data_IF_720121287409
#
_entry.id   IF_720121287409
#
_cell.length_a   1.000
_cell.length_b   1.000
_cell.length_c   1.000
_cell.angle_alpha   90.00
_cell.angle_beta   90.00
_cell.angle_gamma   90.00
#
_symmetry.space_group_name_H-M   'P 1'
#
loop_
_entity.id
_entity.type
_entity.pdbx_description
1 polymer ?
#
# COMPACT_ATOMS: atom_id res chain seq x y z
N UNK A 1 -0.51 13.91 -11.19
CA UNK A 1 -1.68 12.52 -11.08
C UNK A 1 -1.05 12.35 -9.49
N UNK A 2 -2.02 12.40 -8.28
CA UNK A 2 -2.05 12.62 -7.33
C UNK A 2 -3.10 11.31 -6.85
N UNK A 3 -2.69 10.13 -6.24
CA UNK A 3 -3.60 8.59 -5.64
C UNK A 3 -4.03 9.31 -4.42
N UNK A 4 -5.49 9.24 -4.18
CA UNK A 4 -5.81 9.49 -2.92
C UNK A 4 -6.37 7.83 -2.37
N UNK A 5 -6.22 6.90 -2.71
CA UNK A 5 -6.71 5.74 -2.17
C UNK A 5 -6.51 4.81 -2.99
N UNK A 6 -5.62 3.59 -2.61
CA UNK A 6 -5.69 2.44 -3.06
C UNK A 6 -6.11 1.12 -2.18
N UNK A 7 -6.69 0.27 -2.77
CA UNK A 7 -7.64 -0.96 -2.62
C UNK A 7 -6.79 -2.27 -3.56
N UNK A 8 -6.32 -3.23 -2.71
CA UNK A 8 -5.94 -4.20 -3.25
C UNK A 8 -6.02 -5.40 -2.78
N UNK A 9 -6.81 -6.27 -3.60
CA UNK A 9 -8.02 -7.61 -3.14
C UNK A 9 -6.68 -9.01 -3.85
N UNK A 10 -6.61 -9.69 -2.92
CA UNK A 10 -5.87 -11.20 -3.69
C UNK A 10 -4.73 -10.93 -4.67
N UNK A 11 -3.66 -9.99 -4.65
CA UNK A 11 -2.41 -9.55 -5.10
C UNK A 11 -1.51 -9.80 -3.87
N UNK A 12 -0.44 -10.86 -4.50
CA UNK A 12 0.55 -11.21 -3.73
C UNK A 12 0.66 -11.61 -2.45
N UNK A 13 0.87 -10.60 -1.53
CA UNK A 13 1.01 -11.16 -0.02
C UNK A 13 -0.36 -9.93 0.40
N UNK A 14 -0.99 -9.84 -0.12
CA UNK A 14 -2.22 -9.21 0.13
C UNK A 14 -3.76 -9.90 0.01
N UNK A 15 -4.30 -10.44 1.10
CA UNK A 15 -5.47 -10.73 0.83
C UNK A 15 -6.86 -10.23 0.80
N UNK A 16 -6.43 -8.74 1.61
CA UNK A 16 -7.11 -7.56 1.11
C UNK A 16 -6.89 -6.27 2.35
N UNK A 17 -6.33 -5.35 1.38
CA UNK A 17 -5.54 -4.45 1.82
C UNK A 17 -6.51 -2.52 1.85
N UNK A 18 -6.51 -1.84 2.53
CA UNK A 18 -6.89 -0.20 1.70
C UNK A 18 -6.03 0.72 2.14
N UNK A 19 -5.22 1.21 1.62
CA UNK A 19 -3.96 2.64 1.63
C UNK A 19 -4.96 3.75 1.26
N UNK A 20 -4.29 4.99 2.03
CA UNK A 20 -4.91 6.48 1.97
C UNK A 20 -4.32 7.03 2.15
N UNK A 21 -3.62 7.79 1.23
CA UNK A 21 -2.43 8.57 0.84
C UNK A 21 -2.92 10.37 0.62
N UNK A 22 -2.18 11.39 1.45
CA UNK A 22 -1.83 12.47 1.26
C UNK A 22 -1.36 12.71 0.24
N UNK A 23 -1.45 14.90 0.17
CA UNK A 23 -0.49 15.31 -0.45
C UNK A 23 0.87 15.30 -0.07
N UNK A 24 1.14 14.78 1.30
CA UNK A 24 2.26 14.97 1.27
C UNK A 24 3.31 13.57 1.04
N UNK A 25 4.82 13.51 2.10
CA UNK A 25 5.55 11.96 1.73
C UNK A 25 4.57 11.40 2.93
N UNK A 26 3.89 10.18 1.99
CA UNK A 26 3.68 8.44 2.57
C UNK A 26 4.86 8.17 2.48
N UNK A 27 4.87 7.30 3.97
CA UNK A 27 5.66 6.30 4.42
C UNK A 27 5.34 5.16 4.52
N UNK A 28 5.84 3.83 3.82
CA UNK A 28 5.49 2.39 4.86
C UNK A 28 6.29 1.94 4.87
N UNK A 29 5.98 1.31 5.29
CA UNK A 29 7.11 0.63 7.07
C UNK A 29 7.00 -0.60 6.94
N UNK A 30 7.57 -1.60 7.66
CA UNK A 30 7.26 -3.29 7.77
C UNK A 30 8.78 -3.84 7.08
N UNK A 31 8.53 -5.19 7.98
CA UNK A 31 10.00 -6.12 7.87
C UNK A 31 9.67 -6.72 6.47
N UNK A 32 10.89 -7.44 6.08
CA UNK A 32 11.45 -7.98 4.97
C UNK A 32 9.74 -9.03 4.61
N UNK A 33 9.72 -8.89 3.24
CA UNK A 33 8.23 -9.90 2.83
C UNK A 33 6.83 -9.12 3.33
N UNK A 34 7.03 -8.41 4.12
CA UNK A 34 5.35 -7.94 4.62
C UNK A 34 5.08 -6.96 3.64
N UNK A 35 5.18 -6.67 1.79
CA UNK A 35 4.61 -6.39 1.21
C UNK A 35 4.27 -4.90 0.87
N UNK A 36 5.48 -4.59 1.10
CA UNK A 36 5.84 -3.03 0.69
C UNK A 36 5.95 -2.94 -0.37
N UNK A 37 6.78 -3.40 -1.26
CA UNK A 37 6.83 -3.87 -2.72
C UNK A 37 5.53 -3.91 -3.54
N UNK A 38 4.63 -4.65 -2.90
CA UNK A 38 3.38 -5.33 -3.32
C UNK A 38 2.18 -4.20 -3.45
N UNK A 39 2.34 -3.31 -2.42
CA UNK A 39 1.90 -2.23 -2.26
C UNK A 39 1.70 -0.80 -3.01
#
# INVERSE_FOLDING_TARGET
MHIFKLTICNFRNYKNVDFKFTHEVNTLIGENGSGKTNA
#
